data_IF_609784143093
#
_entry.id   IF_609784143093
#
_cell.length_a   1.000
_cell.length_b   1.000
_cell.length_c   1.000
_cell.angle_alpha   90.00
_cell.angle_beta   90.00
_cell.angle_gamma   90.00
#
_symmetry.space_group_name_H-M   'P 1'
#
loop_
_entity.id
_entity.type
_entity.pdbx_description
1 polymer ?
#
# COMPACT_ATOMS: atom_id res chain seq x y z
N UNK A 1 -35.26 -37.66 10.72
CA UNK A 1 -34.95 -36.66 10.06
C UNK A 1 -33.82 -35.56 10.59
N UNK A 2 -32.52 -35.35 10.30
CA UNK A 2 -31.74 -34.75 10.80
C UNK A 2 -31.74 -32.85 11.82
N UNK A 3 -30.76 -32.64 12.50
CA UNK A 3 -31.08 -31.23 13.03
C UNK A 3 -30.44 -30.25 12.12
N UNK A 4 -31.01 -29.15 12.46
CA UNK A 4 -30.44 -27.48 11.57
C UNK A 4 -28.87 -27.26 12.49
N UNK A 5 -28.17 -27.13 11.47
CA UNK A 5 -28.10 -25.51 11.23
C UNK A 5 -26.79 -25.38 9.93
N UNK A 6 -26.91 -24.22 9.05
CA UNK A 6 -26.06 -23.59 8.36
C UNK A 6 -25.94 -22.36 9.08
N UNK A 7 -25.62 -21.91 10.00
CA UNK A 7 -25.36 -20.44 10.28
C UNK A 7 -24.56 -20.13 8.94
N UNK A 8 -25.19 -19.49 7.84
CA UNK A 8 -24.38 -18.33 7.02
C UNK A 8 -24.07 -16.90 7.69
N UNK A 9 -22.76 -17.14 8.39
CA UNK A 9 -22.49 -15.93 9.17
C UNK A 9 -22.75 -14.62 8.38
N UNK A 10 -23.11 -13.46 9.10
CA UNK A 10 -23.29 -12.17 8.79
C UNK A 10 -21.99 -11.75 8.07
N UNK A 11 -22.08 -11.06 6.80
CA UNK A 11 -20.87 -9.84 6.77
C UNK A 11 -21.74 -9.33 5.91
N UNK A 12 -22.54 -8.26 6.95
CA UNK A 12 -22.92 -6.93 6.80
C UNK A 12 -21.59 -5.97 6.32
N UNK A 13 -21.23 -6.13 5.12
CA UNK A 13 -20.69 -5.01 3.93
C UNK A 13 -21.36 -3.74 4.10
N UNK A 14 -21.61 -3.41 5.53
CA UNK A 14 -21.96 -1.98 6.01
C UNK A 14 -20.43 -1.51 5.95
N UNK A 15 -20.40 -0.69 4.89
CA UNK A 15 -19.12 0.62 5.20
C UNK A 15 -19.17 1.70 4.71
N UNK A 16 -19.08 2.51 4.61
CA UNK A 16 -19.32 3.86 4.22
C UNK A 16 -17.93 4.06 2.94
N UNK A 17 -18.92 4.30 1.47
CA UNK A 17 -17.28 5.38 0.95
C UNK A 17 -17.18 6.58 1.72
N UNK A 18 -17.17 7.01 2.97
CA UNK A 18 -16.95 8.17 3.06
C UNK A 18 -15.16 8.01 2.34
N UNK A 19 -14.89 9.27 1.67
CA UNK A 19 -13.66 9.48 1.30
C UNK A 19 -12.70 9.74 2.54
N UNK A 20 -12.31 8.94 2.94
CA UNK A 20 -11.28 9.05 4.02
C UNK A 20 -9.74 9.72 3.05
N UNK A 21 -9.59 11.07 3.28
CA UNK A 21 -8.38 11.54 3.30
C UNK A 21 -6.95 10.71 3.78
N UNK A 22 -6.16 10.64 3.02
CA UNK A 22 -5.09 9.45 3.51
C UNK A 22 -4.73 9.79 4.42
N UNK A 23 -5.62 9.85 5.63
CA UNK A 23 -4.78 9.74 7.35
C UNK A 23 -3.85 8.26 7.52
N UNK A 24 -3.35 7.60 6.60
CA UNK A 24 -2.36 6.29 7.26
C UNK A 24 -1.17 7.20 7.12
N UNK A 25 -0.20 6.46 8.03
CA UNK A 25 1.11 6.73 8.36
C UNK A 25 1.89 5.94 7.40
N UNK A 26 2.77 6.87 7.20
CA UNK A 26 4.24 6.39 6.07
C UNK A 26 4.22 4.65 6.35
N UNK A 27 4.64 4.59 7.34
CA UNK A 27 4.61 3.39 7.79
C UNK A 27 3.60 2.25 7.29
N UNK A 28 2.66 2.35 7.89
CA UNK A 28 1.18 1.40 7.06
C UNK A 28 0.95 1.47 6.38
N UNK A 29 1.21 2.58 5.19
CA UNK A 29 1.45 2.58 3.78
C UNK A 29 2.43 1.76 3.15
N UNK A 30 3.60 1.75 4.11
CA UNK A 30 4.62 0.49 3.75
C UNK A 30 4.24 -0.66 4.00
N UNK A 31 3.50 -1.00 4.67
CA UNK A 31 3.28 -2.49 5.08
C UNK A 31 2.37 -2.93 4.22
N UNK A 32 1.65 -1.97 4.01
CA UNK A 32 0.37 -2.78 2.89
C UNK A 32 0.80 -2.47 1.90
N UNK A 33 1.72 -2.00 1.14
CA UNK A 33 2.27 -1.69 -0.11
C UNK A 33 4.05 -3.10 -0.20
N UNK A 34 3.78 -4.15 1.38
CA UNK A 34 5.27 -4.62 1.16
C UNK A 34 4.31 -5.97 0.99
N UNK A 35 2.95 -6.02 1.75
CA UNK A 35 2.25 -7.26 1.74
C UNK A 35 1.38 -7.37 0.10
N UNK A 36 0.82 -6.40 -0.76
CA UNK A 36 0.44 -6.47 -1.94
C UNK A 36 1.37 -7.12 -2.81
N UNK A 37 2.81 -6.38 -2.40
CA UNK A 37 4.21 -6.66 -3.29
C UNK A 37 4.59 -8.80 -3.38
N UNK A 38 4.10 -8.78 -1.81
CA UNK A 38 4.32 -10.24 -1.95
C UNK A 38 3.10 -10.97 -1.92
N UNK A 39 1.71 -10.81 -2.53
CA UNK A 39 0.78 -11.48 -2.79
C UNK A 39 0.82 -11.20 -4.59
N UNK A 40 1.48 -10.41 -5.15
CA UNK A 40 1.25 -9.71 -6.54
C UNK A 40 2.59 -10.22 -7.73
N UNK A 41 3.23 -10.73 -8.35
CA UNK A 41 3.85 -10.99 -9.13
C UNK A 41 4.88 -9.60 -9.81
N UNK A 42 5.52 -9.19 -8.87
CA UNK A 42 6.76 -8.11 -9.05
C UNK A 42 7.12 -7.94 -10.54
N UNK A 43 7.38 -8.80 -11.16
CA UNK A 43 7.73 -8.74 -12.71
C UNK A 43 6.98 -8.08 -13.54
N UNK A 44 5.57 -8.21 -13.35
CA UNK A 44 4.17 -7.55 -14.15
C UNK A 44 3.56 -6.46 -13.28
N UNK A 45 3.68 -6.61 -12.25
CA UNK A 45 2.79 -5.27 -11.20
C UNK A 45 3.87 -3.71 -11.43
N UNK A 46 3.41 -2.94 -11.76
CA UNK A 46 3.96 -1.88 -11.92
C UNK A 46 3.17 -0.81 -10.83
N UNK A 47 4.02 0.27 -10.04
CA UNK A 47 3.75 0.82 -9.10
C UNK A 47 2.07 1.73 -9.03
N UNK A 48 1.65 1.95 -10.03
CA UNK A 48 0.22 2.30 -10.88
C UNK A 48 -1.02 0.83 -10.11
N UNK A 49 -0.28 -0.09 -10.68
CA UNK A 49 -1.53 -1.43 -10.14
C UNK A 49 -1.35 -1.91 -8.28
N UNK A 50 0.19 -1.31 -7.77
CA UNK A 50 0.19 -1.63 -6.27
C UNK A 50 -0.38 -0.22 -5.69
N UNK A 51 -0.25 0.88 -5.93
CA UNK A 51 -1.43 2.29 -5.69
C UNK A 51 -3.13 1.46 -5.96
N UNK A 52 -3.54 1.13 -6.60
CA UNK A 52 -4.73 1.13 -6.86
C UNK A 52 -5.39 0.18 -6.22
N UNK A 53 -4.33 -1.04 -5.92
CA UNK A 53 -4.61 -1.90 -4.42
C UNK A 53 -4.91 -1.77 -3.43
N UNK A 54 -3.97 -1.13 -3.12
CA UNK A 54 -3.73 -0.19 -1.25
C UNK A 54 -5.29 0.40 -1.21
N UNK A 55 -5.13 1.26 -2.34
CA UNK A 55 -6.44 2.06 -2.40
C UNK A 55 -7.49 1.61 -1.77
N UNK A 56 -7.76 0.25 -3.01
CA UNK A 56 -9.14 -0.25 -3.07
C UNK A 56 -9.15 -1.08 -1.54
N UNK A 57 -7.72 -1.84 -0.74
CA UNK A 57 -7.73 -3.05 0.33
C UNK A 57 -8.33 -1.49 1.45
N UNK A 58 -7.90 -0.50 1.27
CA UNK A 58 -8.24 0.58 2.60
C UNK A 58 -9.17 1.27 2.42
N UNK A 59 -9.66 1.41 1.38
CA UNK A 59 -11.03 2.11 0.58
C UNK A 59 -9.92 3.72 1.06
N UNK A 60 -9.27 4.24 0.54
CA UNK A 60 -8.50 5.31 0.44
C UNK A 60 -8.55 5.89 -1.18
N UNK A 61 -7.87 7.35 -0.82
CA UNK A 61 -7.47 7.65 -2.00
C UNK A 61 -6.07 8.22 -1.73
N UNK A 62 -5.42 7.78 -2.57
CA UNK A 62 -3.70 8.27 -2.74
C UNK A 62 -3.44 8.53 -4.05
N UNK A 63 -3.90 8.99 -4.78
CA UNK A 63 -4.31 9.82 -6.05
C UNK A 63 -3.32 11.24 -5.63
N UNK A 64 -3.31 12.19 -3.69
CA UNK A 64 -1.90 13.13 -3.88
C UNK A 64 -0.98 12.55 -3.41
N UNK A 65 -0.89 11.46 -3.42
CA UNK A 65 0.28 10.55 -2.27
C UNK A 65 1.32 9.92 -3.20
N UNK A 66 0.88 9.51 -4.76
CA UNK A 66 1.38 8.97 -5.80
C UNK A 66 2.77 8.65 -6.10
N UNK A 67 3.63 10.29 -5.70
CA UNK A 67 4.40 10.29 -5.58
C UNK A 67 5.29 9.10 -4.52
N UNK A 68 5.39 9.18 -3.68
CA UNK A 68 5.19 8.48 -2.09
C UNK A 68 5.23 6.80 -2.71
N UNK A 69 3.89 6.83 -2.90
CA UNK A 69 3.86 5.17 -3.52
C UNK A 69 4.44 4.51 -4.35
N UNK A 70 4.68 5.50 -5.45
CA UNK A 70 5.62 4.92 -6.53
C UNK A 70 7.35 4.56 -5.66
N UNK A 71 7.65 5.75 -5.03
CA UNK A 71 8.88 5.72 -4.01
C UNK A 71 9.13 4.88 -3.18
N UNK A 72 7.88 4.26 -2.45
CA UNK A 72 7.94 3.28 -1.60
C UNK A 72 7.99 1.44 -2.28
N UNK A 73 7.34 1.71 -3.67
CA UNK A 73 7.35 0.34 -4.06
C UNK A 73 8.51 -0.08 -4.72
N UNK A 74 9.68 1.26 -5.06
CA UNK A 74 11.04 1.09 -5.70
C UNK A 74 11.53 0.70 -4.21
N UNK A 75 11.37 1.18 -3.73
CA UNK A 75 12.57 0.23 -2.24
C UNK A 75 12.33 -0.56 -1.81
N UNK A 76 11.21 -0.88 -1.68
CA UNK A 76 10.34 -2.36 -1.52
C UNK A 76 11.14 -3.63 -2.35
N UNK A 77 10.93 -2.77 -3.55
CA UNK A 77 11.72 -4.06 -4.43
C UNK A 77 13.14 -3.96 -4.65
N UNK A 78 14.05 -2.32 -4.70
CA UNK A 78 15.11 -2.83 -4.41
C UNK A 78 15.89 -3.11 -2.76
N UNK A 79 14.98 -3.49 -1.82
CA UNK A 79 15.39 -4.24 -0.22
C UNK A 79 15.01 -5.40 -0.08
N UNK A 80 14.48 -6.39 -1.02
CA UNK A 80 14.45 -7.66 -1.47
C UNK A 80 15.22 -7.86 -2.59
N UNK A 81 16.12 -7.34 -3.10
CA UNK A 81 17.29 -7.47 -4.09
C UNK A 81 18.61 -7.38 -3.53
N UNK A 82 18.52 -6.41 -2.22
CA UNK A 82 19.84 -6.15 -1.72
C UNK A 82 19.83 -6.89 -0.15
N UNK A 83 18.70 -7.68 0.17
CA UNK A 83 19.31 -8.34 1.39
C UNK A 83 20.80 -9.34 1.15
N UNK A 84 21.43 -9.27 -0.12
CA UNK A 84 22.59 -9.28 -0.12
C UNK A 84 23.94 -8.76 -0.32
N UNK A 85 23.98 -6.76 -0.25
CA UNK A 85 24.79 -5.71 -0.63
C UNK A 85 23.94 -4.68 0.46
N UNK A 86 25.17 -4.08 1.38
CA UNK A 86 24.84 -2.84 2.28
C UNK A 86 25.28 -1.62 1.61
N UNK A 87 25.02 -0.94 2.05
CA UNK A 87 25.03 0.88 2.07
C UNK A 87 24.62 1.68 0.83
N UNK A 88 24.55 2.66 1.63
CA UNK A 88 24.38 4.49 0.28
C UNK A 88 23.09 4.22 -0.03
N UNK A 89 22.47 5.51 -0.04
CA UNK A 89 22.59 6.73 0.68
C UNK A 89 21.25 7.36 0.07
N UNK A 90 20.82 8.52 1.22
CA UNK A 90 20.34 9.52 1.82
C UNK A 90 19.51 10.58 0.65
N UNK A 91 18.17 10.57 1.17
CA UNK A 91 18.03 12.15 1.41
C UNK A 91 18.32 13.45 0.96
N UNK A 92 17.77 13.30 -0.10
CA UNK A 92 17.31 15.29 -0.41
C UNK A 92 16.47 15.74 0.73
N UNK A 93 16.73 16.09 1.97
CA UNK A 93 15.85 16.67 2.37
C UNK A 93 16.37 18.47 2.01
N UNK A 94 15.02 19.39 1.85
CA UNK A 94 15.08 20.62 2.16
C UNK A 94 16.07 22.19 1.31
N UNK A 95 15.51 23.16 0.83
CA UNK A 95 14.64 23.63 1.37
C UNK A 95 14.48 24.91 -0.15
N UNK A 96 13.79 26.10 0.96
CA UNK A 96 13.41 27.29 0.13
C UNK A 96 14.63 28.21 -0.71
N UNK A 97 13.97 29.17 -1.40
CA UNK A 97 13.95 30.57 -1.00
C UNK A 97 13.32 31.87 -2.46
N UNK A 98 12.92 32.59 -1.98
CA UNK A 98 12.16 33.83 -2.54
C UNK A 98 12.98 34.18 -3.44
N UNK A 99 12.75 34.63 -4.63
CA UNK A 99 12.60 35.97 -5.16
C UNK A 99 11.76 36.22 -6.54
#
# INVERSE_FOLDING_TARGET
PPPPPRQQLVILHTSLHTVKMADISQKELREEITAILKDVDLHTTSAKKVRQLVEKKLDIDLSDRKKEVDDLVMKCLQEKQDESKDDDEEEEEEEEEEE
#
